data_IF_829794690874
#
_entry.id   IF_829794690874
#
_cell.length_a   1.000
_cell.length_b   1.000
_cell.length_c   1.000
_cell.angle_alpha   90.00
_cell.angle_beta   90.00
_cell.angle_gamma   90.00
#
_symmetry.space_group_name_H-M   'P 1'
#
loop_
_entity.id
_entity.type
_entity.pdbx_description
1 polymer ?
#
# COMPACT_ATOMS: atom_id res chain seq x y z
N UNK A 1 -28.42 3.29 -31.02
CA UNK A 1 -28.06 4.53 -31.68
C UNK A 1 -26.23 3.81 -30.82
N UNK A 2 -25.43 3.16 -31.20
CA UNK A 2 -24.72 3.51 -30.81
C UNK A 2 -23.54 4.56 -30.93
N UNK A 3 -23.67 4.75 -29.76
CA UNK A 3 -22.94 5.76 -29.72
C UNK A 3 -21.39 5.62 -29.55
N UNK A 4 -20.41 6.25 -29.96
CA UNK A 4 -18.73 6.09 -29.76
C UNK A 4 -18.91 5.69 -28.51
N UNK A 5 -17.89 4.45 -28.13
CA UNK A 5 -17.35 3.75 -27.27
C UNK A 5 -15.61 4.34 -27.44
N UNK A 6 -15.42 5.26 -25.82
CA UNK A 6 -13.92 6.18 -26.48
C UNK A 6 -12.71 5.22 -26.26
N UNK A 7 -11.95 4.95 -26.47
CA UNK A 7 -10.32 4.00 -26.95
C UNK A 7 -10.24 3.59 -25.68
N UNK A 8 -10.47 3.96 -24.26
CA UNK A 8 -10.80 3.82 -22.99
C UNK A 8 -10.75 2.19 -22.37
N UNK A 9 -11.81 1.53 -23.00
CA UNK A 9 -12.45 0.37 -22.94
C UNK A 9 -11.61 -0.40 -23.40
N UNK A 10 -10.53 -0.57 -23.88
CA UNK A 10 -9.83 -1.88 -24.19
C UNK A 10 -8.73 -2.13 -23.02
N UNK A 11 -8.79 -3.37 -22.94
CA UNK A 11 -7.59 -3.74 -21.80
C UNK A 11 -6.52 -3.82 -22.73
N UNK A 12 -5.94 -4.18 -23.71
CA UNK A 12 -4.81 -3.95 -24.26
C UNK A 12 -4.25 -2.80 -24.46
N UNK A 13 -2.76 -2.92 -23.92
CA UNK A 13 -1.56 -1.93 -24.12
C UNK A 13 -1.10 -1.66 -25.37
N UNK A 14 -1.53 -0.13 -26.10
CA UNK A 14 -0.86 0.23 -27.20
C UNK A 14 0.73 0.20 -27.26
N UNK A 15 1.09 -0.54 -28.25
CA UNK A 15 2.38 -1.01 -28.14
C UNK A 15 3.53 0.14 -28.20
N UNK A 16 2.76 1.52 -28.99
CA UNK A 16 3.23 2.60 -29.27
C UNK A 16 3.49 3.56 -27.73
N UNK A 17 2.56 3.05 -26.53
CA UNK A 17 2.54 3.86 -25.57
C UNK A 17 3.67 4.17 -24.41
N UNK A 18 3.64 4.92 -23.82
CA UNK A 18 4.93 4.66 -22.61
C UNK A 18 4.21 3.93 -21.74
N UNK A 19 3.41 3.66 -21.29
CA UNK A 19 2.93 2.29 -20.33
C UNK A 19 3.26 0.81 -20.64
N UNK A 20 3.00 0.77 -22.30
CA UNK A 20 4.22 -0.36 -22.65
C UNK A 20 5.73 -0.59 -22.84
N UNK A 21 6.18 0.77 -22.94
CA UNK A 21 7.70 0.76 -22.81
C UNK A 21 7.63 0.59 -21.55
N UNK A 22 7.73 1.18 -20.16
CA UNK A 22 7.55 0.91 -19.16
C UNK A 22 7.40 -0.46 -18.50
N UNK A 23 6.57 -1.30 -18.72
CA UNK A 23 6.00 -2.38 -18.08
C UNK A 23 6.86 -3.50 -18.84
N UNK A 24 7.53 -2.86 -20.62
CA UNK A 24 8.30 -4.31 -20.93
C UNK A 24 9.88 -4.06 -20.71
N UNK A 25 10.08 -3.00 -19.69
CA UNK A 25 11.20 -2.41 -19.47
C UNK A 25 11.21 -3.54 -18.31
N UNK A 26 9.99 -3.30 -17.80
CA UNK A 26 10.05 -4.28 -16.44
C UNK A 26 10.56 -5.75 -16.51
N UNK A 27 9.58 -6.13 -17.02
CA UNK A 27 9.39 -7.92 -17.91
C UNK A 27 10.76 -7.75 -17.97
N UNK A 28 11.29 -6.83 -18.81
CA UNK A 28 13.43 -7.17 -19.57
C UNK A 28 13.86 -7.65 -17.94
N UNK A 29 13.89 -6.73 -16.71
CA UNK A 29 14.70 -6.56 -15.47
C UNK A 29 15.93 -5.14 -16.17
N UNK A 30 15.20 -4.32 -17.35
CA UNK A 30 16.23 -3.13 -17.47
C UNK A 30 15.36 -1.88 -16.65
N UNK A 31 14.93 -2.07 -15.96
CA UNK A 31 14.32 -0.89 -14.92
C UNK A 31 15.88 -0.45 -14.45
N UNK A 32 15.94 0.87 -13.99
CA UNK A 32 17.14 1.96 -13.51
C UNK A 32 16.58 0.93 -12.19
N UNK A 33 16.08 0.80 -11.51
CA UNK A 33 15.08 0.53 -10.33
C UNK A 33 16.29 -0.16 -9.39
N UNK A 34 17.16 0.43 -8.02
CA UNK A 34 17.66 -0.64 -6.73
C UNK A 34 17.57 -0.02 -5.66
N UNK A 35 17.95 -0.96 -4.75
CA UNK A 35 18.32 -0.88 -3.36
C UNK A 35 19.51 -0.81 -3.26
N UNK A 36 20.18 0.42 -2.77
CA UNK A 36 21.67 0.43 -2.52
C UNK A 36 22.41 0.25 -1.34
N UNK A 37 22.75 -0.75 -1.19
CA UNK A 37 23.56 -1.40 0.21
C UNK A 37 24.52 -0.55 0.70
N UNK A 38 24.87 0.42 1.91
CA UNK A 38 25.66 1.05 2.17
C UNK A 38 25.53 0.92 3.24
N UNK A 39 27.21 0.91 4.10
CA UNK A 39 27.13 0.92 5.58
C UNK A 39 27.16 2.82 6.28
N UNK A 40 26.15 2.44 7.32
CA UNK A 40 26.09 3.57 7.60
C UNK A 40 26.22 3.39 9.05
N UNK A 41 27.01 5.04 10.04
CA UNK A 41 26.80 5.73 11.16
C UNK A 41 24.95 5.88 11.99
N UNK A 42 24.58 5.15 12.05
CA UNK A 42 23.25 5.52 13.13
C UNK A 42 24.05 6.43 14.27
N UNK A 43 22.52 7.14 15.12
CA UNK A 43 22.52 7.78 16.30
C UNK A 43 22.92 7.03 17.26
N UNK A 44 23.00 5.90 17.63
CA UNK A 44 23.06 5.25 18.93
C UNK A 44 22.03 5.53 19.75
N UNK A 45 21.07 6.36 19.57
CA UNK A 45 19.77 6.57 20.82
C UNK A 45 18.86 5.39 20.55
N UNK A 46 18.53 4.90 21.73
CA UNK A 46 17.76 3.94 21.61
C UNK A 46 16.33 4.51 21.75
N UNK A 47 15.84 5.72 21.50
CA UNK A 47 14.84 6.56 21.48
C UNK A 47 14.02 6.33 20.15
N UNK A 48 12.66 6.94 20.17
CA UNK A 48 12.01 7.33 18.91
C UNK A 48 12.90 8.08 18.29
N UNK A 49 13.20 9.35 19.25
CA UNK A 49 14.00 9.95 18.31
C UNK A 49 15.38 9.94 17.89
N UNK A 50 16.05 8.86 18.14
CA UNK A 50 17.12 7.97 17.52
C UNK A 50 16.74 7.25 16.33
N UNK A 51 15.66 6.71 16.04
CA UNK A 51 14.81 5.93 15.28
C UNK A 51 15.14 6.90 13.99
N UNK A 52 14.44 8.22 14.53
CA UNK A 52 13.86 9.10 13.39
C UNK A 52 15.61 9.93 12.46
N UNK A 53 16.45 10.13 13.64
CA UNK A 53 17.84 10.19 13.24
C UNK A 53 18.48 9.52 11.88
N UNK A 54 17.96 8.57 12.46
CA UNK A 54 18.83 7.31 11.61
C UNK A 54 17.96 7.19 10.34
N UNK A 55 16.63 7.22 10.43
CA UNK A 55 15.76 7.21 9.09
C UNK A 55 16.09 8.55 8.21
N UNK A 56 16.41 9.73 8.95
CA UNK A 56 16.93 10.96 8.08
C UNK A 56 18.35 10.33 7.34
N UNK A 57 19.04 9.98 8.40
CA UNK A 57 20.25 9.64 7.54
C UNK A 57 20.28 8.71 6.50
N UNK A 58 19.54 7.51 6.43
CA UNK A 58 19.38 6.86 5.37
C UNK A 58 18.28 7.28 4.10
N UNK A 59 17.74 8.46 4.39
CA UNK A 59 17.26 9.30 2.99
C UNK A 59 17.92 10.29 2.55
N UNK A 60 19.20 10.62 3.65
CA UNK A 60 20.25 11.97 3.18
C UNK A 60 21.08 11.11 2.24
N UNK A 61 21.60 9.72 2.47
CA UNK A 61 22.39 8.38 1.56
C UNK A 61 21.93 8.50 0.47
N UNK A 62 20.31 8.61 0.31
CA UNK A 62 19.93 7.97 -0.42
C UNK A 62 20.26 9.05 -1.92
N UNK A 63 20.81 8.35 -3.32
CA UNK A 63 20.54 9.30 -4.20
C UNK A 63 19.20 9.71 -4.85
N UNK A 64 19.68 10.81 -5.76
CA UNK A 64 18.26 11.00 -6.42
C UNK A 64 18.61 10.33 -7.55
N UNK A 65 17.49 10.03 -8.54
CA UNK A 65 17.81 9.18 -9.93
C UNK A 65 15.99 9.52 -10.16
N UNK A 66 15.47 9.92 -11.76
CA UNK A 66 14.76 9.80 -12.44
C UNK A 66 14.79 8.95 -13.60
N UNK A 67 14.06 7.64 -14.01
CA UNK A 67 14.43 6.81 -15.33
C UNK A 67 14.01 7.46 -16.32
N UNK A 68 14.44 7.17 -17.28
CA UNK A 68 13.68 7.55 -18.31
C UNK A 68 12.12 7.24 -18.44
N UNK A 69 11.71 7.86 -19.13
CA UNK A 69 10.05 7.96 -19.43
C UNK A 69 9.50 7.99 -17.92
N UNK A 70 9.94 7.73 -16.93
CA UNK A 70 9.03 7.88 -15.81
C UNK A 70 8.42 9.65 -16.10
N UNK A 71 7.19 9.05 -14.90
CA UNK A 71 6.55 10.24 -15.11
C UNK A 71 6.29 10.91 -13.42
N UNK A 72 7.10 10.26 -12.65
CA UNK A 72 7.16 10.02 -11.14
C UNK A 72 8.56 10.04 -10.65
N UNK A 73 9.27 10.93 -9.89
CA UNK A 73 10.62 10.51 -9.24
C UNK A 73 10.41 9.62 -8.24
N UNK A 74 12.06 9.02 -8.16
CA UNK A 74 12.74 8.18 -7.22
C UNK A 74 12.95 7.34 -7.60
N UNK A 75 13.90 6.07 -7.72
CA UNK A 75 13.67 4.91 -8.26
C UNK A 75 14.99 4.03 -7.34
N UNK A 76 16.02 4.69 -6.56
CA UNK A 76 16.73 4.61 -5.71
C UNK A 76 16.00 4.47 -4.25
N UNK A 77 16.90 3.79 -3.50
CA UNK A 77 16.64 3.92 -1.71
C UNK A 77 18.11 3.18 -1.17
N UNK A 78 18.77 3.99 -0.24
CA UNK A 78 19.50 3.33 0.24
C UNK A 78 18.67 2.38 1.56
N UNK A 79 19.86 1.08 1.64
CA UNK A 79 19.51 0.62 2.47
C UNK A 79 20.58 0.08 3.60
N UNK A 80 20.52 -0.02 4.50
CA UNK A 80 21.75 -0.34 5.67
C UNK A 80 22.37 -1.51 5.50
N UNK A 81 23.80 -1.20 4.80
CA UNK A 81 24.60 -2.53 4.80
C UNK A 81 25.23 -3.57 6.23
N UNK A 82 25.34 -4.73 5.85
CA UNK A 82 26.10 -5.49 7.36
C UNK A 82 27.38 -4.00 7.39
N UNK A 83 27.25 -4.17 9.08
CA UNK A 83 28.13 -3.41 9.62
C UNK A 83 27.79 -1.97 10.10
N UNK A 84 26.41 -1.42 9.64
CA UNK A 84 25.65 -0.69 9.82
C UNK A 84 25.38 -0.64 10.97
N UNK A 85 25.30 0.88 12.16
CA UNK A 85 24.76 1.02 13.07
C UNK A 85 23.14 2.17 13.22
N UNK A 86 22.86 1.72 12.21
CA UNK A 86 21.18 2.39 11.89
C UNK A 86 20.29 1.36 12.40
N UNK A 87 19.48 2.20 13.18
CA UNK A 87 18.21 1.59 14.29
C UNK A 87 16.84 2.10 13.43
N UNK A 88 16.28 1.48 12.63
CA UNK A 88 15.00 1.60 12.26
C UNK A 88 13.50 1.23 12.96
N UNK A 89 13.94 0.73 14.08
CA UNK A 89 12.92 -0.56 14.70
C UNK A 89 12.56 -1.26 13.97
N UNK A 90 11.64 -2.21 14.62
CA UNK A 90 10.50 -3.22 13.79
C UNK A 90 9.14 -2.75 14.24
N UNK A 91 9.01 -2.65 12.77
CA UNK A 91 7.53 -2.77 12.22
C UNK A 91 6.36 -4.14 11.83
N UNK A 92 5.48 -4.43 12.29
CA UNK A 92 4.36 -5.18 11.52
C UNK A 92 3.83 -4.20 10.29
N UNK A 93 3.82 -5.49 9.27
CA UNK A 93 3.80 -4.94 7.56
C UNK A 93 2.23 -5.12 7.59
N UNK A 94 1.48 -5.52 8.39
CA UNK A 94 0.12 -5.31 8.32
C UNK A 94 -0.58 -4.10 9.11
N UNK A 95 -0.06 -2.63 8.55
CA UNK A 95 -0.95 -1.85 8.73
C UNK A 95 -1.18 -1.14 7.99
N UNK A 96 -1.99 0.03 7.88
CA UNK A 96 -2.56 1.43 6.99
C UNK A 96 -1.47 2.45 7.71
N UNK A 97 -0.74 3.21 6.80
CA UNK A 97 -0.09 4.45 7.16
C UNK A 97 -1.12 5.37 6.85
N UNK A 98 -2.08 5.27 7.23
CA UNK A 98 -3.33 6.54 6.92
C UNK A 98 -3.05 7.83 5.82
N UNK A 99 -2.95 6.74 4.70
CA UNK A 99 -2.52 7.82 3.59
C UNK A 99 -3.39 8.64 2.86
N UNK A 100 -4.85 8.56 3.32
CA UNK A 100 -5.66 9.70 3.22
C UNK A 100 -5.49 11.05 4.29
N UNK A 101 -4.97 10.96 5.25
CA UNK A 101 -4.16 11.88 6.02
C UNK A 101 -2.83 12.64 5.71
N UNK A 102 -1.99 11.66 5.06
CA UNK A 102 -0.74 11.92 4.44
C UNK A 102 -1.25 12.69 3.23
N UNK A 103 -2.03 12.58 2.56
CA UNK A 103 -2.55 13.37 1.14
C UNK A 103 -3.86 15.12 1.96
N UNK A 104 -4.11 15.24 3.04
CA UNK A 104 -4.73 15.72 3.56
C UNK A 104 -3.85 16.94 3.98
N UNK A 105 -3.24 16.09 4.68
CA UNK A 105 -2.36 17.42 5.69
C UNK A 105 -1.17 17.58 5.08
N UNK A 106 -0.22 16.85 4.14
CA UNK A 106 0.84 16.85 3.38
C UNK A 106 2.07 16.19 4.46
N UNK A 107 3.34 16.38 4.12
CA UNK A 107 4.33 16.83 5.40
C UNK A 107 4.53 17.76 5.97
N UNK A 108 4.48 18.53 5.82
CA UNK A 108 3.98 19.75 6.57
C UNK A 108 3.33 19.98 7.25
N UNK A 109 2.48 19.89 7.16
CA UNK A 109 1.19 19.38 8.35
C UNK A 109 1.13 18.33 9.01
N UNK A 110 1.43 17.25 8.72
CA UNK A 110 2.01 16.76 9.56
C UNK A 110 3.30 16.82 10.80
N UNK A 111 4.25 17.49 10.17
CA UNK A 111 5.11 18.15 10.93
C UNK A 111 4.53 19.28 12.26
N UNK A 112 3.64 19.86 11.56
CA UNK A 112 3.30 21.39 12.36
C UNK A 112 2.58 20.88 13.29
N UNK A 113 1.55 19.94 12.80
CA UNK A 113 0.55 19.06 14.20
C UNK A 113 1.23 18.60 15.10
N UNK A 114 2.70 18.13 15.27
CA UNK A 114 3.21 17.56 15.73
C UNK A 114 3.62 18.72 16.70
N UNK A 115 4.54 19.82 16.17
CA UNK A 115 5.14 20.82 16.95
C UNK A 115 3.95 21.75 17.83
N UNK A 116 3.14 22.13 17.35
CA UNK A 116 1.92 22.43 17.79
C UNK A 116 1.47 21.49 19.16
N UNK A 117 1.58 20.01 18.91
CA UNK A 117 1.12 19.42 20.00
C UNK A 117 2.33 19.40 21.14
N UNK A 118 3.47 19.45 20.52
CA UNK A 118 4.76 19.20 21.55
C UNK A 118 5.08 20.43 22.25
N UNK A 119 4.33 21.48 22.22
CA UNK A 119 4.69 22.83 22.59
C UNK A 119 4.18 23.16 24.11
N UNK A 120 3.08 22.00 24.20
CA UNK A 120 2.03 21.73 25.69
C UNK A 120 2.34 20.72 25.81
N UNK A 121 2.97 19.31 25.59
CA UNK A 121 3.02 17.99 25.96
C UNK A 121 4.36 17.70 27.32
N UNK A 122 4.10 17.35 27.74
CA UNK A 122 4.96 17.15 29.23
C UNK A 122 5.22 15.72 29.46
N UNK A 123 4.34 14.82 28.93
CA UNK A 123 4.34 13.21 29.36
C UNK A 123 5.73 12.92 28.16
N UNK A 124 6.98 12.40 29.21
CA UNK A 124 8.63 11.95 27.75
C UNK A 124 8.38 11.51 26.79
N UNK A 125 7.14 10.42 27.33
CA UNK A 125 7.16 8.87 26.05
C UNK A 125 6.50 9.82 24.82
N UNK A 126 5.31 10.77 25.02
CA UNK A 126 4.63 11.49 23.80
C UNK A 126 5.51 12.48 23.13
N UNK A 127 6.49 13.52 23.96
CA UNK A 127 7.52 13.98 23.74
C UNK A 127 8.10 13.40 22.48
N UNK A 128 9.01 12.21 23.24
CA UNK A 128 9.87 11.46 22.10
C UNK A 128 9.43 10.94 20.82
N UNK A 129 8.02 10.41 21.14
CA UNK A 129 7.77 10.48 19.64
C UNK A 129 6.94 11.79 19.05
N UNK A 130 6.72 12.86 19.24
CA UNK A 130 6.04 14.13 18.90
C UNK A 130 7.40 14.37 17.79
N UNK A 131 8.89 14.36 18.60
CA UNK A 131 10.06 15.10 18.28
C UNK A 131 10.79 14.02 17.32
N UNK A 132 10.20 12.62 16.98
CA UNK A 132 10.46 11.42 16.12
C UNK A 132 9.76 11.78 14.95
N UNK A 133 8.33 11.91 15.31
CA UNK A 133 7.27 12.46 13.97
C UNK A 133 7.82 13.73 13.24
N UNK A 134 8.53 15.10 14.37
CA UNK A 134 9.01 16.18 13.16
C UNK A 134 10.35 15.76 12.67
N UNK A 135 11.09 15.10 13.03
CA UNK A 135 12.62 14.84 12.52
C UNK A 135 12.31 13.95 11.13
N UNK A 136 11.00 12.89 11.24
CA UNK A 136 11.16 12.13 10.22
C UNK A 136 10.21 12.72 8.52
N UNK A 137 9.10 13.74 8.89
CA UNK A 137 8.57 14.38 8.52
C UNK A 137 9.63 15.88 7.61
N UNK A 138 10.58 16.31 8.65
CA UNK A 138 11.57 17.36 7.78
C UNK A 138 12.43 16.43 7.16
N UNK A 139 12.79 15.24 6.84
CA UNK A 139 13.69 14.23 6.42
C UNK A 139 12.89 13.79 5.15
N UNK A 140 11.84 13.61 5.17
CA UNK A 140 10.81 13.44 4.08
C UNK A 140 11.03 15.16 3.37
N UNK A 141 10.60 16.07 3.89
CA UNK A 141 10.62 17.24 2.97
C UNK A 141 11.52 17.44 2.60
N UNK A 142 12.29 16.80 2.70
CA UNK A 142 14.11 17.49 2.27
C UNK A 142 14.89 16.67 1.41
N UNK A 143 14.04 15.10 1.45
CA UNK A 143 14.08 14.27 -0.02
C UNK A 143 13.33 14.93 -1.01
N UNK A 144 11.89 15.07 -0.69
CA UNK A 144 11.18 15.64 -1.97
C UNK A 144 11.81 17.11 -2.74
N UNK A 145 12.39 17.86 -1.95
CA UNK A 145 13.15 19.39 -2.11
C UNK A 145 14.69 19.09 -2.91
N UNK A 146 15.26 17.41 -2.62
CA UNK A 146 15.94 17.25 -3.62
C UNK A 146 16.01 16.49 -4.88
N UNK A 147 14.58 16.17 -4.60
CA UNK A 147 14.21 15.67 -6.36
C UNK A 147 13.41 16.70 -7.00
N UNK A 148 12.65 17.42 -6.28
CA UNK A 148 12.18 18.86 -6.92
C UNK A 148 13.94 19.64 -7.93
N UNK A 149 14.56 19.60 -7.32
CA UNK A 149 15.44 20.31 -7.77
C UNK A 149 16.94 19.72 -8.74
N UNK A 150 16.83 18.30 -8.67
CA UNK A 150 16.92 17.17 -9.64
C UNK A 150 16.30 17.19 -10.64
N UNK A 151 14.71 17.22 -10.99
CA UNK A 151 13.97 17.31 -12.11
C UNK A 151 14.18 18.42 -12.68
N UNK A 152 14.18 19.53 -11.79
CA UNK A 152 14.16 20.78 -12.58
C UNK A 152 16.13 20.94 -13.34
N UNK A 153 17.06 20.56 -12.50
CA UNK A 153 18.24 20.15 -13.73
C UNK A 153 17.42 19.43 -14.36
N UNK A 154 17.50 18.51 -14.59
CA UNK A 154 17.01 17.40 -16.10
C UNK A 154 16.27 18.08 -17.10
N UNK A 155 15.13 18.58 -16.69
CA UNK A 155 14.17 19.68 -17.78
C UNK A 155 15.41 20.48 -18.06
N UNK A 156 16.25 21.70 -17.67
CA UNK A 156 16.98 22.67 -18.33
C UNK A 156 17.84 21.69 -19.38
N UNK A 157 18.43 20.50 -18.98
CA UNK A 157 19.46 19.53 -19.63
C UNK A 157 19.23 18.79 -21.43
N UNK A 158 17.07 18.73 -21.08
CA UNK A 158 16.90 17.88 -21.53
C UNK A 158 16.15 18.57 -22.95
N UNK A 159 16.37 18.21 -23.97
CA UNK A 159 16.30 18.12 -25.77
C UNK A 159 15.02 18.31 -26.15
N UNK A 160 14.53 17.41 -25.71
CA UNK A 160 13.41 17.10 -26.27
C UNK A 160 12.07 17.91 -25.29
N UNK A 161 11.66 18.66 -26.09
CA UNK A 161 10.22 19.77 -25.19
C UNK A 161 9.62 19.31 -24.51
N UNK A 162 9.06 18.05 -25.51
CA UNK A 162 7.93 17.32 -24.61
C UNK A 162 8.34 16.46 -22.98
N UNK A 163 9.20 16.18 -23.17
CA UNK A 163 10.06 15.22 -21.94
C UNK A 163 10.83 16.43 -20.85
N UNK A 164 11.00 17.90 -21.59
CA UNK A 164 11.84 18.95 -20.81
C UNK A 164 10.52 19.47 -19.89
N UNK A 165 9.12 19.18 -20.31
CA UNK A 165 7.77 20.03 -19.72
C UNK A 165 7.27 19.01 -18.90
N UNK A 166 7.45 17.93 -19.03
CA UNK A 166 7.28 16.98 -18.09
C UNK A 166 8.29 16.62 -16.40
N UNK A 167 9.22 16.72 -16.93
CA UNK A 167 10.42 16.96 -15.67
C UNK A 167 10.06 18.35 -14.91
N UNK A 168 9.74 19.59 -15.79
CA UNK A 168 9.38 20.62 -14.96
C UNK A 168 8.24 20.28 -14.23
N UNK A 169 6.67 19.73 -14.56
CA UNK A 169 5.68 19.59 -14.00
C UNK A 169 6.35 18.42 -12.95
N UNK A 170 7.30 17.40 -13.20
CA UNK A 170 7.66 16.64 -11.90
C UNK A 170 8.33 17.46 -10.92
N UNK A 171 8.82 18.58 -11.18
CA UNK A 171 9.88 19.09 -10.22
C UNK A 171 9.24 20.07 -9.41
N UNK A 172 8.42 20.77 -10.09
CA UNK A 172 7.25 21.34 -9.54
C UNK A 172 6.10 20.52 -8.35
N UNK A 173 5.53 19.56 -8.57
CA UNK A 173 5.31 18.11 -8.09
C UNK A 173 5.77 17.96 -6.83
N UNK A 174 7.24 17.53 -7.18
CA UNK A 174 8.19 17.35 -5.64
C UNK A 174 8.06 18.68 -5.13
N UNK A 175 8.03 19.63 -5.49
CA UNK A 175 8.40 21.29 -4.68
C UNK A 175 7.57 21.37 -3.71
N UNK A 176 5.80 21.12 -4.40
CA UNK A 176 4.59 21.38 -3.98
C UNK A 176 5.06 20.45 -2.69
N UNK A 177 5.54 19.04 -2.40
CA UNK A 177 5.56 18.60 -1.41
C UNK A 177 6.07 19.13 -0.13
N UNK A 178 7.12 19.99 -0.65
CA UNK A 178 7.81 20.74 0.29
C UNK A 178 7.15 21.95 1.10
N UNK A 179 6.13 22.44 0.85
CA UNK A 179 5.24 23.17 0.87
C UNK A 179 4.31 23.12 1.89
N UNK A 180 3.31 22.02 1.26
CA UNK A 180 2.29 22.04 1.32
C UNK A 180 1.25 20.98 1.34
N UNK A 181 0.11 20.12 1.56
CA UNK A 181 -0.36 19.29 0.95
C UNK A 181 -0.21 18.91 -0.61
N UNK A 182 -0.52 18.42 -1.26
CA UNK A 182 -0.69 18.04 -2.71
C UNK A 182 -2.07 18.86 -3.35
N UNK A 183 -1.67 19.66 -3.97
CA UNK A 183 -3.13 20.03 -4.79
C UNK A 183 -3.40 19.32 -6.28
N UNK A 184 -2.49 18.85 -6.70
CA UNK A 184 -2.65 18.54 -8.26
C UNK A 184 -2.77 17.16 -8.08
N UNK A 185 -2.98 15.78 -8.88
CA UNK A 185 -2.89 14.61 -8.97
C UNK A 185 -1.96 13.53 -9.10
N UNK A 186 -0.90 14.61 -9.82
CA UNK A 186 -0.01 14.11 -10.34
C UNK A 186 1.30 14.48 -8.94
N UNK A 187 1.24 15.67 -8.28
CA UNK A 187 1.31 15.79 -6.64
C UNK A 187 0.99 15.00 -5.63
N UNK A 188 0.20 14.13 -5.52
CA UNK A 188 -0.61 13.19 -4.65
C UNK A 188 -0.35 11.78 -5.38
N UNK A 189 0.22 11.26 -6.78
CA UNK A 189 0.55 10.13 -6.71
C UNK A 189 1.87 10.43 -6.49
N UNK A 190 3.11 11.21 -6.54
CA UNK A 190 4.05 11.39 -5.94
C UNK A 190 4.40 11.57 -4.51
N UNK A 191 3.24 12.10 -3.57
CA UNK A 191 3.56 11.86 -2.40
C UNK A 191 3.35 10.55 -1.83
N UNK A 192 2.47 9.56 -2.89
CA UNK A 192 1.91 8.40 -2.07
C UNK A 192 3.34 7.59 -2.27
N UNK A 193 3.76 7.71 -3.71
CA UNK A 193 5.42 6.80 -4.16
C UNK A 193 6.10 7.08 -2.99
N UNK A 194 6.74 8.51 -2.77
CA UNK A 194 8.07 8.55 -1.68
C UNK A 194 7.51 7.69 -0.34
N UNK A 195 6.11 8.24 0.09
CA UNK A 195 5.06 7.62 1.60
C UNK A 195 5.90 5.77 1.38
N UNK A 196 5.33 5.03 0.03
CA UNK A 196 6.19 3.67 0.00
C UNK A 196 7.66 3.76 -0.04
N UNK A 197 8.69 4.68 -0.63
CA UNK A 197 9.45 4.66 -0.57
C UNK A 197 10.31 4.61 1.28
N UNK A 198 9.50 5.32 2.03
CA UNK A 198 9.67 5.52 3.48
C UNK A 198 9.33 4.51 3.88
N UNK A 199 8.85 3.72 3.74
CA UNK A 199 8.56 2.38 4.38
C UNK A 199 7.27 2.44 5.06
N UNK A 200 6.15 3.05 4.22
CA UNK A 200 4.52 3.16 3.75
C UNK A 200 4.07 2.40 3.49
N UNK A 201 4.76 1.05 3.17
CA UNK A 201 4.93 -0.31 2.77
C UNK A 201 3.47 -1.47 2.68
N UNK A 202 2.32 -1.05 3.55
CA UNK A 202 0.98 -1.63 3.99
C UNK A 202 -0.41 -1.19 2.72
N UNK A 203 -0.97 -1.96 3.11
CA UNK A 203 -2.18 -1.48 2.33
C UNK A 203 -2.91 0.39 1.72
N UNK A 204 -2.79 1.05 0.61
CA UNK A 204 -2.90 2.14 0.69
C UNK A 204 -4.44 2.95 0.73
N UNK A 205 -5.34 1.65 0.68
CA UNK A 205 -6.74 1.63 0.76
C UNK A 205 -7.42 2.66 -0.10
N UNK A 206 -8.56 3.61 0.30
CA UNK A 206 -9.49 3.47 -0.64
C UNK A 206 -9.02 4.61 -1.29
N UNK A 207 -8.05 4.58 -1.93
CA UNK A 207 -6.82 5.47 -3.11
C UNK A 207 -8.15 5.86 -3.73
N UNK A 208 -9.39 5.79 -4.62
CA UNK A 208 -10.11 6.62 -6.06
C UNK A 208 -10.98 7.44 -5.08
N UNK A 209 -11.05 7.25 -3.41
CA UNK A 209 -11.69 8.59 -3.12
C UNK A 209 -10.92 9.75 -2.40
N UNK A 210 -10.03 9.59 -1.71
CA UNK A 210 -9.09 10.86 -1.47
C UNK A 210 -7.92 10.90 -2.60
N UNK A 211 -7.61 10.58 -3.35
CA UNK A 211 -7.37 11.52 -4.53
C UNK A 211 -7.93 11.91 -5.82
N UNK A 212 -9.69 11.45 -5.46
CA UNK A 212 -10.45 12.02 -6.48
C UNK A 212 -10.34 13.64 -6.69
N UNK A 213 -10.46 14.06 -5.22
CA UNK A 213 -10.85 15.57 -5.78
C UNK A 213 -9.52 16.55 -6.01
N UNK A 214 -8.15 15.82 -6.08
CA UNK A 214 -7.05 16.30 -7.16
C UNK A 214 -7.20 15.76 -8.61
N UNK A 215 -7.48 14.80 -8.92
CA UNK A 215 -7.62 14.19 -10.34
C UNK A 215 -8.95 15.77 -10.37
N UNK A 216 -10.00 15.35 -9.53
CA UNK A 216 -11.57 16.24 -10.41
C UNK A 216 -10.79 17.91 -10.49
N UNK A 217 -10.13 18.48 -9.68
CA UNK A 217 -9.35 19.53 -10.00
C UNK A 217 -8.68 19.89 -10.91
N UNK A 218 -7.57 19.35 -11.26
CA UNK A 218 -7.03 19.34 -12.51
C UNK A 218 -7.39 18.97 -13.77
N UNK A 219 -8.64 18.20 -13.55
CA UNK A 219 -9.55 18.08 -15.26
C UNK A 219 -10.06 19.11 -15.01
N UNK A 220 -10.54 19.90 -14.14
CA UNK A 220 -11.92 21.07 -14.12
C UNK A 220 -11.02 22.57 -14.73
N UNK A 221 -9.56 22.44 -14.34
CA UNK A 221 -8.93 23.66 -14.09
C UNK A 221 -8.57 23.21 -15.71
N UNK A 222 -8.00 22.04 -16.59
CA UNK A 222 -7.63 21.76 -17.56
C UNK A 222 -5.88 21.72 -17.66
N UNK A 223 -5.91 21.38 -16.23
CA UNK A 223 -4.50 21.02 -16.34
C UNK A 223 -3.86 19.67 -16.71
N UNK A 224 -4.67 18.70 -16.14
CA UNK A 224 -4.91 17.46 -17.02
C UNK A 224 -5.88 17.37 -17.74
N UNK A 225 -5.64 15.75 -18.93
CA UNK A 225 -6.95 15.14 -19.66
C UNK A 225 -6.80 13.61 -19.01
N UNK A 226 -7.79 13.24 -19.38
CA UNK A 226 -8.33 12.04 -18.54
C UNK A 226 -7.27 10.99 -19.62
N UNK A 227 -7.03 10.82 -20.36
CA UNK A 227 -5.67 10.45 -20.91
C UNK A 227 -4.35 10.33 -20.07
N UNK A 228 -3.93 11.86 -19.67
CA UNK A 228 -2.57 12.24 -18.99
C UNK A 228 -2.87 11.61 -17.67
N UNK A 229 -4.28 11.54 -16.85
CA UNK A 229 -4.47 10.59 -15.69
C UNK A 229 -4.41 9.09 -15.95
N UNK A 230 -4.76 8.34 -17.16
CA UNK A 230 -4.41 6.87 -16.93
C UNK A 230 -3.12 6.72 -17.25
N UNK A 231 -2.49 7.23 -18.34
CA UNK A 231 -0.85 7.61 -17.84
C UNK A 231 -0.08 7.61 -16.80
N UNK A 232 -0.58 8.54 -15.93
CA UNK A 232 -0.27 8.62 -14.45
C UNK A 232 -0.04 7.46 -13.71
N UNK A 233 -1.54 7.41 -13.25
CA UNK A 233 -2.11 5.76 -12.60
C UNK A 233 -1.02 4.40 -13.26
N UNK A 234 -1.04 4.47 -15.04
CA UNK A 234 -0.25 3.11 -15.26
C UNK A 234 1.01 3.49 -14.79
N UNK A 235 2.02 4.55 -14.46
CA UNK A 235 3.23 4.79 -14.55
C UNK A 235 3.07 4.78 -12.90
N UNK A 236 2.36 4.79 -12.13
CA UNK A 236 2.08 4.51 -10.71
C UNK A 236 1.81 3.28 -10.49
N UNK A 237 1.26 2.58 -11.30
CA UNK A 237 1.46 1.20 -10.87
C UNK A 237 2.69 0.50 -11.47
N UNK A 238 3.39 0.88 -12.30
CA UNK A 238 4.56 0.00 -12.94
C UNK A 238 5.98 0.13 -11.64
N UNK A 239 5.34 1.59 -11.33
CA UNK A 239 6.62 2.10 -9.66
C UNK A 239 6.49 0.96 -8.47
N UNK A 240 5.37 0.68 -8.77
CA UNK A 240 5.12 0.16 -7.15
C UNK A 240 5.59 -1.35 -7.53
N UNK A 241 5.96 -2.35 -8.86
CA UNK A 241 6.59 -3.25 -8.82
C UNK A 241 8.13 -2.82 -8.83
N UNK A 242 8.73 -1.98 -8.65
CA UNK A 242 10.38 -1.59 -8.09
C UNK A 242 10.22 -2.20 -7.16
N UNK A 243 11.71 -2.44 -7.23
CA UNK A 243 12.21 -2.74 -5.34
C UNK A 243 11.79 -4.31 -5.03
N UNK A 244 11.87 -5.53 -5.53
CA UNK A 244 11.11 -6.52 -5.06
C UNK A 244 11.42 -7.36 -3.54
N UNK A 245 10.28 -7.44 -2.94
CA UNK A 245 9.65 -7.77 -2.48
C UNK A 245 10.50 -8.96 -0.96
N UNK A 246 11.35 -9.07 -1.79
CA UNK A 246 12.52 -10.25 -1.07
C UNK A 246 12.42 -10.28 0.33
N UNK A 247 12.51 -8.87 1.22
CA UNK A 247 13.16 -8.80 2.44
C UNK A 247 12.38 -7.77 3.00
N UNK A 248 10.88 -7.58 2.80
CA UNK A 248 9.89 -7.02 3.85
C UNK A 248 8.83 -7.53 4.01
N UNK A 249 8.31 -8.34 3.53
CA UNK A 249 6.72 -9.39 4.24
C UNK A 249 7.83 -10.95 5.14
N UNK A 250 9.17 -10.85 4.98
CA UNK A 250 10.20 -11.90 5.89
C UNK A 250 10.87 -11.73 6.83
N UNK A 251 10.44 -10.42 7.46
CA UNK A 251 11.28 -9.77 8.80
C UNK A 251 10.05 -10.43 9.90
N UNK A 252 8.85 -10.86 10.19
CA UNK A 252 8.62 -11.84 11.47
C UNK A 252 8.05 -12.93 11.22
N UNK A 253 8.94 -13.82 10.18
CA UNK A 253 8.78 -15.37 9.89
C UNK A 253 10.03 -15.92 10.05
N UNK A 254 10.45 -17.00 10.73
CA UNK A 254 11.31 -17.54 11.18
C UNK A 254 12.17 -17.93 10.20
N UNK A 255 13.21 -18.16 9.48
CA UNK A 255 13.67 -18.83 8.66
C UNK A 255 13.62 -20.50 8.84
N UNK A 256 13.20 -21.00 9.31
CA UNK A 256 12.56 -22.12 9.68
C UNK A 256 11.37 -22.26 9.03
N UNK A 257 10.10 -21.77 9.43
CA UNK A 257 8.86 -21.50 9.15
C UNK A 257 9.03 -21.51 7.60
N UNK A 258 9.89 -20.62 7.04
CA UNK A 258 9.48 -20.41 5.36
C UNK A 258 10.89 -21.54 4.63
N UNK A 259 12.29 -22.10 5.65
CA UNK A 259 12.55 -23.03 5.00
C UNK A 259 12.33 -24.01 3.52
N UNK A 260 10.97 -24.46 3.65
CA UNK A 260 10.41 -24.80 2.27
C UNK A 260 9.90 -24.54 1.46
N UNK A 261 9.34 -22.81 1.28
CA UNK A 261 9.43 -22.00 0.38
C UNK A 261 10.51 -21.54 -0.14
N UNK A 262 11.82 -21.11 0.83
CA UNK A 262 12.66 -20.57 0.47
C UNK A 262 13.49 -21.00 -0.35
N UNK A 263 13.56 -22.58 -0.27
CA UNK A 263 14.69 -23.61 -1.06
C UNK A 263 14.30 -23.09 -2.30
N UNK A 264 13.06 -23.00 -3.03
CA UNK A 264 12.35 -22.25 -4.26
C UNK A 264 12.80 -20.98 -4.48
N UNK A 265 13.19 -20.10 -3.78
CA UNK A 265 13.11 -18.64 -4.08
C UNK A 265 14.64 -18.69 -4.27
N UNK A 266 15.71 -19.16 -4.22
CA UNK A 266 17.02 -18.80 -4.87
C UNK A 266 17.59 -19.79 -5.96
N UNK A 267 16.44 -19.75 -6.69
CA UNK A 267 16.90 -20.88 -7.81
C UNK A 267 16.69 -19.69 -9.27
N UNK A 268 18.32 -19.69 -9.61
CA UNK A 268 18.04 -18.75 -10.76
C UNK A 268 17.70 -18.69 -11.64
N UNK A 269 17.40 -20.16 -11.76
CA UNK A 269 16.75 -20.30 -13.19
C UNK A 269 14.96 -20.02 -13.22
N UNK A 270 14.12 -20.14 -11.76
CA UNK A 270 13.41 -19.62 -11.91
C UNK A 270 12.88 -17.72 -10.75
N UNK A 271 13.39 -17.24 -11.65
CA UNK A 271 13.67 -15.75 -10.78
C UNK A 271 11.79 -15.33 -10.67
N UNK A 272 10.85 -15.58 -10.93
CA UNK A 272 9.39 -15.38 -11.07
C UNK A 272 8.75 -16.08 -9.63
N UNK A 273 9.19 -16.47 -8.58
CA UNK A 273 8.55 -17.67 -7.57
C UNK A 273 7.03 -16.20 -6.93
N UNK A 274 5.98 -17.27 -7.24
CA UNK A 274 5.06 -16.03 -6.61
C UNK A 274 4.86 -14.99 -5.35
N UNK A 275 6.01 -14.89 -4.25
CA UNK A 275 7.11 -14.71 -2.81
C UNK A 275 7.49 -12.98 -3.54
N UNK A 276 8.57 -13.29 -4.80
CA UNK A 276 9.49 -12.36 -5.10
C UNK A 276 9.00 -10.83 -5.38
N UNK A 277 7.76 -10.69 -6.04
CA UNK A 277 6.87 -9.74 -6.18
C UNK A 277 5.79 -8.79 -5.46
N UNK A 278 5.32 -10.45 -4.91
CA UNK A 278 4.13 -9.57 -4.36
C UNK A 278 4.36 -8.83 -2.49
N UNK A 279 4.03 -8.04 -2.70
CA UNK A 279 4.10 -6.66 -1.68
C UNK A 279 3.20 -6.27 -0.41
N UNK A 280 1.85 -7.23 -1.03
CA UNK A 280 0.18 -7.78 -0.84
C UNK A 280 0.00 -5.50 -0.76
N UNK A 281 -0.12 -5.15 -1.67
CA UNK A 281 -0.07 -3.35 -1.43
C UNK A 281 -1.26 -3.63 -2.23
N UNK A 282 -2.36 -3.44 -1.01
CA UNK A 282 -4.05 -3.00 -1.68
C UNK A 282 -4.58 -1.82 -2.05
N UNK A 283 -5.29 -1.84 -3.12
CA UNK A 283 -5.97 -0.34 -3.21
C UNK A 283 -7.32 -1.24 -3.37
N UNK A 284 -8.25 0.02 -3.07
CA UNK A 284 -9.12 -0.34 -2.68
C UNK A 284 -10.18 0.65 -4.00
N UNK A 285 -11.21 -0.05 -4.47
CA UNK A 285 -12.03 0.48 -5.58
C UNK A 285 -13.39 0.60 -4.91
N UNK A 286 -14.32 1.48 -5.57
CA UNK A 286 -15.68 1.21 -5.38
C UNK A 286 -16.66 1.40 -3.86
N UNK A 287 -17.53 0.27 -4.24
CA UNK A 287 -17.98 0.16 -2.52
C UNK A 287 -19.11 0.77 -2.13
N UNK A 288 -19.34 1.60 -0.84
CA UNK A 288 -20.57 2.46 -0.45
C UNK A 288 -19.35 4.11 0.09
N UNK A 289 -19.98 4.90 0.11
CA UNK A 289 -19.84 6.24 1.10
C UNK A 289 -20.10 6.39 2.36
N UNK A 290 -18.93 7.09 3.22
CA UNK A 290 -19.75 6.73 4.61
C UNK A 290 -21.37 7.08 4.53
N UNK A 291 -21.77 8.00 4.30
CA UNK A 291 -23.37 8.46 3.87
C UNK A 291 -24.10 7.06 3.43
N UNK A 292 -23.55 6.27 2.49
CA UNK A 292 -24.06 4.86 1.69
C UNK A 292 -24.52 4.54 0.45
N UNK A 293 -24.17 5.99 -0.48
CA UNK A 293 -24.26 5.73 -1.93
C UNK A 293 -23.09 5.06 -1.98
N UNK A 294 -23.21 4.69 -3.34
CA UNK A 294 -21.86 4.54 -4.21
C UNK A 294 -20.83 5.16 -4.79
N UNK A 295 -20.00 4.72 -4.12
CA UNK A 295 -18.21 5.47 -4.00
C UNK A 295 -17.74 5.16 -5.59
N UNK A 296 -18.46 4.27 -6.22
CA UNK A 296 -17.65 4.31 -7.62
C UNK A 296 -17.73 5.91 -8.34
N UNK A 297 -16.35 6.16 -9.21
CA UNK A 297 -16.28 7.08 -10.05
C UNK A 297 -15.24 6.51 -11.04
N UNK A 298 -14.16 7.83 -11.41
CA UNK A 298 -13.91 7.40 -13.00
C UNK A 298 -12.18 7.00 -12.87
N UNK A 299 -11.63 7.57 -10.87
CA UNK A 299 -10.68 6.53 -10.79
C UNK A 299 -10.65 4.88 -10.53
N UNK A 300 -12.00 4.80 -9.79
CA UNK A 300 -12.35 3.41 -10.27
C UNK A 300 -12.09 2.84 -11.47
N UNK A 301 -12.42 3.03 -12.14
CA UNK A 301 -12.38 2.48 -13.51
C UNK A 301 -11.16 2.91 -14.14
N UNK A 302 -10.22 3.72 -14.13
CA UNK A 302 -8.80 3.73 -14.49
C UNK A 302 -8.24 2.65 -13.97
N UNK A 303 -8.09 2.85 -12.56
CA UNK A 303 -7.25 1.74 -11.70
C UNK A 303 -7.46 0.30 -12.30
N UNK A 304 -8.90 0.29 -12.65
CA UNK A 304 -9.47 -1.08 -13.15
C UNK A 304 -8.68 -1.55 -14.53
N UNK A 305 -8.58 -0.40 -15.61
CA UNK A 305 -8.36 -0.04 -16.75
C UNK A 305 -6.74 -1.04 -17.02
N UNK A 306 -5.82 0.14 -16.08
CA UNK A 306 -4.92 0.19 -15.54
C UNK A 306 -3.89 -1.47 -15.01
N UNK A 307 -4.69 -1.98 -14.40
CA UNK A 307 -4.53 -3.07 -13.81
C UNK A 307 -4.50 -4.51 -15.32
N UNK A 308 -5.68 -4.32 -15.72
CA UNK A 308 -6.38 -5.06 -17.05
C UNK A 308 -4.80 -5.12 -18.49
N UNK A 309 -4.63 -3.60 -18.34
CA UNK A 309 -3.67 -3.72 -19.47
C UNK A 309 -1.89 -3.99 -18.97
N UNK A 310 -1.69 -3.43 -17.88
CA UNK A 310 -0.20 -3.58 -17.41
C UNK A 310 -0.07 -5.12 -17.38
N UNK A 311 -1.01 -5.85 -16.51
CA UNK A 311 -1.31 -7.36 -15.96
C UNK A 311 0.22 -7.46 -15.53
N UNK A 312 0.70 -6.57 -14.54
CA UNK A 312 1.85 -6.51 -13.08
C UNK A 312 0.96 -7.19 -12.23
N UNK A 313 2.30 -7.77 -11.37
CA UNK A 313 1.63 -8.27 -10.33
C UNK A 313 0.87 -7.30 -8.91
N UNK A 314 1.42 -5.98 -8.89
CA UNK A 314 1.18 -5.09 -8.21
C UNK A 314 0.45 -4.13 -8.72
N UNK A 315 -0.36 -2.76 -8.49
CA UNK A 315 -0.93 -3.41 -6.46
C UNK A 315 -2.36 -4.09 -6.47
N UNK A 316 -2.17 -4.64 -5.44
CA UNK A 316 -3.71 -5.57 -5.56
C UNK A 316 -4.68 -4.96 -5.59
N UNK A 317 -5.54 -4.83 -6.52
CA UNK A 317 -6.92 -4.38 -6.44
C UNK A 317 -7.86 -4.98 -5.80
N UNK A 318 -8.77 -4.28 -5.53
CA UNK A 318 -9.70 -4.97 -4.30
C UNK A 318 -11.21 -4.25 -4.39
N UNK A 319 -12.11 -4.60 -5.37
CA UNK A 319 -13.17 -3.81 -5.39
C UNK A 319 -14.24 -4.35 -4.68
N UNK A 320 -15.03 -3.32 -3.95
CA UNK A 320 -16.04 -3.62 -2.95
C UNK A 320 -17.25 -3.43 -3.62
N UNK A 321 -18.55 -4.67 -3.52
CA UNK A 321 -19.36 -4.02 -4.07
C UNK A 321 -20.59 -4.63 -3.48
N UNK A 322 -22.08 -4.05 -3.30
CA UNK A 322 -23.19 -3.72 -2.45
C UNK A 322 -24.41 -3.38 -3.63
N UNK A 323 -25.70 -3.72 -3.14
CA UNK A 323 -26.61 -3.97 -3.80
C UNK A 323 -26.96 -2.71 -4.47
N UNK A 324 -26.33 -1.37 -4.28
CA UNK A 324 -26.59 -0.07 -5.28
C UNK A 324 -25.11 0.01 -6.32
N UNK A 325 -24.49 -1.14 -6.70
CA UNK A 325 -23.24 -0.87 -6.91
C UNK A 325 -23.50 -1.01 -8.62
N UNK A 326 -22.85 -0.19 -9.57
CA UNK A 326 -22.90 0.34 -11.11
C UNK A 326 -22.46 -1.23 -11.92
N UNK A 327 -23.33 -1.72 -12.91
CA UNK A 327 -23.33 -2.90 -13.22
C UNK A 327 -22.00 -2.63 -14.16
N UNK A 328 -21.76 -1.32 -14.50
CA UNK A 328 -20.78 -1.74 -15.46
C UNK A 328 -19.50 -1.75 -14.79
N UNK A 329 -18.91 -1.41 -13.12
CA UNK A 329 -17.76 -1.71 -12.55
C UNK A 329 -17.81 -3.13 -12.21
N UNK A 330 -19.18 -3.63 -12.22
CA UNK A 330 -18.66 -5.29 -12.14
C UNK A 330 -18.62 -5.83 -13.70
N UNK A 331 -19.43 -5.81 -14.77
CA UNK A 331 -19.00 -6.01 -15.92
C UNK A 331 -17.21 -5.69 -16.13
N UNK A 332 -16.63 -4.84 -16.03
CA UNK A 332 -15.35 -4.31 -15.96
C UNK A 332 -14.55 -5.26 -15.41
N UNK A 333 -14.85 -5.48 -14.27
CA UNK A 333 -13.80 -6.32 -13.18
C UNK A 333 -13.65 -7.65 -13.73
N UNK A 334 -15.25 -8.14 -14.44
CA UNK A 334 -15.34 -9.73 -14.89
C UNK A 334 -14.49 -9.65 -16.11
N UNK A 335 -14.28 -8.69 -17.16
CA UNK A 335 -13.00 -8.49 -18.41
C UNK A 335 -11.92 -8.35 -17.91
N UNK A 336 -11.33 -8.00 -16.38
CA UNK A 336 -9.91 -8.53 -16.18
C UNK A 336 -10.18 -9.60 -15.49
N UNK A 337 -10.64 -10.40 -15.03
CA UNK A 337 -10.74 -11.71 -14.42
C UNK A 337 -10.48 -13.10 -16.12
N UNK A 338 -11.32 -12.75 -16.73
CA UNK A 338 -11.72 -13.40 -17.70
C UNK A 338 -10.13 -13.09 -19.07
N UNK A 339 -9.80 -11.98 -18.61
CA UNK A 339 -8.48 -11.54 -19.31
C UNK A 339 -6.99 -12.17 -18.95
N UNK A 340 -7.11 -13.02 -17.33
CA UNK A 340 -6.50 -13.68 -16.68
C UNK A 340 -5.49 -12.48 -15.70
N UNK A 341 -6.17 -11.62 -15.25
CA UNK A 341 -5.76 -11.24 -13.95
C UNK A 341 -5.54 -11.94 -12.94
N UNK A 342 -4.85 -11.80 -12.16
CA UNK A 342 -5.45 -13.08 -10.74
C UNK A 342 -5.41 -11.92 -9.78
N UNK A 343 -5.59 -10.03 -10.28
CA UNK A 343 -6.14 -9.81 -8.75
C UNK A 343 -7.42 -8.69 -9.89
N UNK A 344 -8.68 -8.19 -9.60
CA UNK A 344 -9.22 -7.97 -8.51
C UNK A 344 -9.36 -9.07 -7.47
N UNK A 345 -9.50 -8.57 -5.91
CA UNK A 345 -10.49 -9.48 -5.25
C UNK A 345 -11.53 -8.45 -4.93
N UNK A 346 -12.38 -9.80 -5.03
CA UNK A 346 -13.83 -8.94 -5.01
C UNK A 346 -14.53 -8.74 -3.44
N UNK A 347 -15.02 -7.81 -3.18
CA UNK A 347 -15.61 -7.77 -1.48
C UNK A 347 -17.26 -7.47 -1.35
N UNK A 348 -17.67 -8.23 -0.35
CA UNK A 348 -19.25 -8.17 -0.39
C UNK A 348 -19.36 -7.28 0.61
N UNK A 349 -20.31 -6.13 0.35
CA UNK A 349 -20.22 -5.13 1.56
C UNK A 349 -21.56 -5.34 2.12
N UNK A 350 -22.45 -6.01 1.96
CA UNK A 350 -23.46 -6.83 2.15
C UNK A 350 -23.32 -8.54 3.43
N UNK A 351 -21.83 -8.40 3.46
CA UNK A 351 -21.76 -9.37 4.52
C UNK A 351 -20.88 -8.68 5.36
N UNK A 352 -19.64 -7.68 4.84
CA UNK A 352 -18.54 -7.36 5.43
C UNK A 352 -19.21 -6.33 6.14
N UNK A 353 -20.28 -5.38 5.96
CA UNK A 353 -20.41 -3.92 7.11
C UNK A 353 -21.51 -4.77 8.24
N UNK A 354 -22.45 -5.20 7.99
CA UNK A 354 -22.81 -6.25 9.01
C UNK A 354 -21.89 -6.89 9.86
N UNK A 355 -20.95 -7.71 9.86
CA UNK A 355 -19.67 -8.25 10.14
C UNK A 355 -19.10 -6.97 10.77
N UNK A 356 -18.99 -6.05 10.61
CA UNK A 356 -18.61 -4.86 11.32
C UNK A 356 -18.85 -4.51 12.01
N UNK A 357 -19.94 -4.25 12.31
CA UNK A 357 -21.04 -3.52 12.93
C UNK A 357 -21.40 -4.11 13.89
N UNK A 358 -21.23 -5.60 14.36
CA UNK A 358 -21.29 -6.81 14.85
C UNK A 358 -20.03 -6.64 16.37
N UNK A 359 -19.05 -6.42 15.65
CA UNK A 359 -18.06 -5.86 16.59
C UNK A 359 -18.09 -4.85 17.10
N UNK A 360 -19.12 -3.47 16.76
CA UNK A 360 -19.37 -2.68 17.61
C UNK A 360 -18.80 -1.66 16.69
N UNK A 361 -18.24 -1.54 15.82
CA UNK A 361 -17.63 -0.25 14.55
C UNK A 361 -18.69 0.55 14.17
N UNK A 362 -18.41 1.91 14.30
CA UNK A 362 -19.67 2.40 13.69
C UNK A 362 -20.26 2.63 12.29
N UNK A 363 -21.10 2.61 11.94
CA UNK A 363 -21.85 2.39 10.51
C UNK A 363 -20.90 3.40 9.67
N UNK A 364 -20.73 4.62 9.67
CA UNK A 364 -19.98 5.37 8.70
C UNK A 364 -18.35 4.79 8.67
N UNK A 365 -17.59 4.11 9.68
CA UNK A 365 -16.59 3.77 9.75
C UNK A 365 -16.57 2.37 8.94
N UNK A 366 -17.61 1.90 8.97
CA UNK A 366 -17.90 0.59 8.61
C UNK A 366 -18.16 0.62 6.65
N UNK A 367 -18.73 1.51 6.63
CA UNK A 367 -18.48 1.91 5.21
C UNK A 367 -17.34 1.57 4.82
N UNK A 368 -16.44 2.69 5.33
CA UNK A 368 -15.51 3.56 4.63
C UNK A 368 -13.95 2.61 4.81
N UNK A 369 -14.70 1.31 5.52
CA UNK A 369 -13.21 0.22 5.05
C UNK A 369 -12.67 0.01 4.22
N UNK A 370 -11.56 -0.47 4.47
CA UNK A 370 -10.58 -0.94 3.35
C UNK A 370 -9.85 -2.43 3.63
N UNK A 371 -9.48 -3.00 2.73
CA UNK A 371 -8.75 -4.39 3.11
C UNK A 371 -7.27 -4.32 3.01
N UNK A 372 -6.44 -4.94 3.86
CA UNK A 372 -4.93 -5.18 4.28
C UNK A 372 -4.99 -6.62 3.70
N UNK A 373 -3.11 -7.11 3.63
CA UNK A 373 -2.70 -8.85 2.75
C UNK A 373 -3.80 -9.07 2.01
N UNK A 374 -4.22 -9.96 1.66
CA UNK A 374 -5.18 -10.62 0.91
C UNK A 374 -6.52 -10.18 1.42
N UNK A 375 -7.12 -10.31 1.98
CA UNK A 375 -8.30 -9.90 2.42
C UNK A 375 -8.88 -9.37 3.92
N UNK A 376 -8.07 -9.02 4.58
CA UNK A 376 -8.12 -8.71 5.93
C UNK A 376 -9.04 -7.61 6.04
N UNK A 377 -9.83 -7.06 6.28
CA UNK A 377 -10.59 -6.16 6.65
C UNK A 377 -10.14 -5.18 7.72
N UNK A 378 -9.82 -3.95 7.65
CA UNK A 378 -9.25 -2.65 8.49
C UNK A 378 -10.16 -0.77 8.11
N UNK A 379 -9.71 -0.36 9.00
CA UNK A 379 -10.03 0.28 8.77
C UNK A 379 -9.32 2.10 9.06
N UNK A 380 -9.05 2.30 7.25
CA UNK A 380 -7.80 2.96 6.82
C UNK A 380 -7.17 4.31 7.91
N UNK A 381 -6.52 4.03 8.55
CA UNK A 381 -5.59 5.05 9.22
C UNK A 381 -6.41 5.43 10.70
N UNK A 382 -7.24 4.21 10.80
CA UNK A 382 -8.00 4.18 12.22
C UNK A 382 -7.54 2.55 12.89
N UNK A 383 -7.25 1.61 12.20
CA UNK A 383 -6.88 0.72 12.98
C UNK A 383 -5.66 -0.51 12.63
N UNK A 384 -5.41 -1.18 13.09
CA UNK A 384 -4.44 -2.00 12.54
C UNK A 384 -4.65 -3.43 13.18
N UNK A 385 -4.26 -4.58 12.30
CA UNK A 385 -4.63 -6.02 12.55
C UNK A 385 -3.67 -6.53 12.72
N UNK A 386 -3.56 -7.75 13.91
CA UNK A 386 -2.70 -8.93 14.25
C UNK A 386 -3.52 -10.15 14.11
N UNK A 387 -2.61 -11.41 13.91
CA UNK A 387 -3.44 -12.63 13.35
C UNK A 387 -2.40 -13.47 14.51
N UNK A 388 -2.89 -14.85 14.34
CA UNK A 388 -1.93 -15.65 14.98
C UNK A 388 -2.54 -16.66 13.89
N UNK A 389 -1.90 -17.24 13.45
CA UNK A 389 -1.85 -18.16 12.22
C UNK A 389 -1.99 -20.06 13.23
N UNK A 390 -3.06 -20.58 13.05
CA UNK A 390 -3.41 -22.11 13.75
C UNK A 390 -3.82 -22.87 12.52
N UNK A 391 -3.20 -23.51 12.05
CA UNK A 391 -3.77 -25.01 10.90
C UNK A 391 -4.20 -25.98 11.67
N UNK A 392 -5.69 -25.84 11.66
CA UNK A 392 -6.60 -26.60 12.47
C UNK A 392 -6.78 -28.00 11.60
N UNK A 393 -6.15 -28.48 10.38
CA UNK A 393 -6.19 -29.96 10.02
C UNK A 393 -4.94 -30.72 10.22
N UNK A 394 -4.13 -30.48 10.98
CA UNK A 394 -3.44 -31.83 11.87
C UNK A 394 -4.37 -32.00 13.23
N UNK A 395 -4.82 -31.03 13.76
CA UNK A 395 -5.40 -31.40 14.86
C UNK A 395 -6.56 -32.06 14.50
N UNK A 396 -7.90 -31.95 13.19
CA UNK A 396 -8.41 -33.07 12.73
C UNK A 396 -7.94 -33.93 12.60
N UNK A 397 -6.93 -34.61 11.73
CA UNK A 397 -6.29 -35.62 11.43
C UNK A 397 -6.01 -36.81 12.07
N UNK A 398 -5.53 -35.61 13.66
CA UNK A 398 -5.03 -36.25 15.00
C UNK A 398 -6.36 -37.21 15.27
N UNK A 399 -7.11 -36.26 15.74
CA UNK A 399 -8.71 -36.66 16.39
C UNK A 399 -9.39 -37.98 15.30
N UNK A 400 -9.42 -37.51 14.29
CA UNK A 400 -9.78 -39.09 13.05
C UNK A 400 -8.93 -40.11 13.28
N UNK A 401 -7.70 -40.07 13.49
CA UNK A 401 -6.98 -41.23 13.60
C UNK A 401 -7.01 -41.77 14.72
N UNK A 402 -7.08 -40.92 15.88
CA UNK A 402 -7.09 -41.76 17.26
C UNK A 402 -8.77 -41.88 17.38
N UNK A 403 -9.98 -41.78 16.58
CA UNK A 403 -11.31 -42.22 16.53
C UNK A 403 -11.24 -43.82 15.54
N UNK A 404 -10.21 -44.01 14.39
CA UNK A 404 -9.97 -45.32 14.18
C UNK A 404 -9.45 -46.16 15.08
N UNK A 405 -8.75 -45.41 16.34
CA UNK A 405 -8.06 -46.66 16.93
C UNK A 405 -9.29 -46.57 18.53
N UNK A 406 -9.70 -45.58 18.74
CA UNK A 406 -10.84 -45.60 20.22
C UNK A 406 -12.08 -45.50 19.72
N UNK A 407 -12.48 -46.57 20.42
CA UNK A 407 -14.38 -46.79 20.10
C UNK A 407 -14.90 -45.84 20.34
N UNK A 408 -14.92 -44.24 20.01
CA UNK A 408 -15.67 -43.43 19.65
C UNK A 408 -17.17 -44.90 19.46
N UNK A 409 -18.42 -43.79 20.21
CA UNK A 409 -19.73 -44.59 19.66
C UNK A 409 -20.44 -43.77 18.36
N UNK A 410 -19.59 -42.77 18.04
CA UNK A 410 -20.74 -41.95 17.24
C UNK A 410 -19.73 -40.74 16.73
N UNK A 411 -20.39 -40.52 15.84
CA UNK A 411 -19.65 -39.14 14.88
C UNK A 411 -19.36 -37.91 15.84
N UNK A 412 -20.70 -37.81 16.75
CA UNK A 412 -20.60 -36.69 17.43
C UNK A 412 -19.67 -36.53 18.52
N UNK A 413 -19.18 -38.02 18.75
CA UNK A 413 -18.59 -37.82 20.09
C UNK A 413 -16.87 -37.89 19.50
N UNK A 414 -16.83 -37.86 18.45
CA UNK A 414 -15.49 -37.30 17.28
C UNK A 414 -15.52 -36.19 17.42
N UNK A 415 -16.51 -35.13 17.15
CA UNK A 415 -16.47 -34.08 16.83
C UNK A 415 -16.36 -33.41 18.05
N UNK A 416 -16.93 -33.51 19.19
CA UNK A 416 -17.16 -33.44 20.34
C UNK A 416 -15.68 -33.00 20.91
N UNK A 417 -14.67 -34.26 20.46
CA UNK A 417 -13.58 -34.49 21.54
C UNK A 417 -12.48 -33.83 20.40
N UNK A 418 -12.88 -33.34 18.61
CA UNK A 418 -11.97 -32.18 17.81
C UNK A 418 -12.00 -31.13 18.62
N UNK A 419 -13.43 -30.45 19.14
CA UNK A 419 -13.98 -29.32 19.55
C UNK A 419 -13.28 -28.60 20.67
N UNK A 420 -13.38 -29.90 21.44
CA UNK A 420 -12.30 -29.87 23.09
C UNK A 420 -11.03 -29.68 22.38
N UNK A 421 -10.53 -30.49 22.35
CA UNK A 421 -8.94 -29.79 21.57
C UNK A 421 -9.00 -28.31 20.57
N UNK A 422 -9.79 -28.19 20.21
CA UNK A 422 -9.48 -26.63 19.14
C UNK A 422 -10.01 -25.40 20.39
N UNK A 423 -10.63 -25.89 21.42
CA UNK A 423 -10.47 -24.87 22.69
C UNK A 423 -9.45 -24.52 23.60
N UNK A 424 -8.43 -25.34 23.57
CA UNK A 424 -7.19 -25.42 24.02
C UNK A 424 -6.51 -24.46 23.69
N UNK A 425 -6.66 -24.31 22.01
CA UNK A 425 -6.05 -23.28 21.30
C UNK A 425 -6.66 -22.29 20.99
N UNK A 426 -7.64 -22.10 20.38
CA UNK A 426 -8.58 -20.80 21.06
C UNK A 426 -9.23 -20.80 22.17
N UNK A 427 -8.10 -20.35 23.30
CA UNK A 427 -9.17 -20.20 24.64
C UNK A 427 -10.06 -19.51 24.53
N UNK A 428 -10.87 -20.22 24.30
CA UNK A 428 -12.75 -19.00 25.48
C UNK A 428 -11.95 -18.24 26.17
N UNK A 429 -12.13 -16.86 25.17
CA UNK A 429 -11.89 -15.39 26.35
C UNK A 429 -12.90 -15.10 27.31
N UNK A 430 -12.72 -16.08 28.45
CA UNK A 430 -13.91 -15.56 29.61
C UNK A 430 -12.96 -14.45 30.18
N UNK A 431 -12.01 -14.75 30.32
CA UNK A 431 -11.02 -13.91 31.20
C UNK A 431 -10.45 -12.61 30.28
N UNK A 432 -10.41 -12.78 29.02
CA UNK A 432 -9.56 -11.83 28.05
C UNK A 432 -11.10 -10.93 27.37
N UNK A 433 -12.13 -10.18 28.69
CA UNK A 433 -13.22 -9.49 27.71
C UNK A 433 -13.57 -9.36 26.36
N UNK A 434 -14.64 -9.36 26.26
CA UNK A 434 -15.25 -8.58 25.39
C UNK A 434 -14.63 -6.78 25.68
N UNK A 435 -13.46 -6.78 25.75
CA UNK A 435 -12.82 -5.32 26.28
C UNK A 435 -13.73 -4.88 24.53
N UNK A 436 -14.36 -3.67 25.01
CA UNK A 436 -15.00 -2.91 24.07
C UNK A 436 -13.88 -2.43 23.72
N UNK A 437 -14.46 -2.38 22.04
CA UNK A 437 -13.70 -1.64 21.02
C UNK A 437 -13.53 -0.52 21.16
N UNK A 438 -12.93 -0.24 22.21
CA UNK A 438 -12.72 1.13 22.70
C UNK A 438 -11.77 1.94 21.44
N UNK A 439 -12.35 3.03 21.00
CA UNK A 439 -11.94 3.48 19.99
C UNK A 439 -11.25 4.91 20.59
N UNK A 440 -10.00 4.67 21.03
CA UNK A 440 -9.12 6.17 21.60
C UNK A 440 -9.13 5.87 20.51
N UNK A 441 -8.78 7.28 19.77
CA UNK A 441 -8.61 8.11 18.70
C UNK A 441 -7.30 7.88 18.46
N UNK A 442 -6.74 7.40 17.81
CA UNK A 442 -5.36 7.78 16.76
C UNK A 442 -5.49 9.34 16.84
N UNK A 443 -5.03 10.18 17.92
CA UNK A 443 -5.32 11.60 18.21
C UNK A 443 -4.10 12.72 17.56
#
# INVERSE_FOLDING_TARGET
>A
MLMHRPAYKDLDLDPASRAYALRDMFWRGEQNSYRLAKVLVGSGEPTLVGKAKDFATVLAATPVAIQPLDRLAGITIVEPAPGSTIDLGNYDGHYTPGHANIIRLGYTGIRDRAKEKLAAETDPAKRDFLEATIISYEAAIRFAARHARYAHEMADQTKDPTRAAELWQLAEACQELTEGPPTSFLAGLQMLWFTFMFGGRGSIGRFDQWLYPLYRHDLESGALTPLDAQELIENYFVKLNYFAASDDLMQNITREQIAPVLDDVHDAERPYVAIHNDSLRNIVLGGQTPAGDDASNELSEMCLIAGGRLMLPEPKLNVRFFDGSPPELLELSCRLTCKGLSNPAYFNDNVAIPGLLQLGIPLEDARDYCNDGCSEIILGGKSTIRFKNFDTLPLLNETVQQAAQSGYSSFEEVMADFEARLAAFIPDDKDGGKADVSFPYFA
#
